data_IF_877639705313
#
_entry.id   IF_877639705313
#
_cell.length_a   1.000
_cell.length_b   1.000
_cell.length_c   1.000
_cell.angle_alpha   90.00
_cell.angle_beta   90.00
_cell.angle_gamma   90.00
#
_symmetry.space_group_name_H-M   'P 1'
#
loop_
_entity.id
_entity.type
_entity.pdbx_description
1 polymer ?
#
# COMPACT_ATOMS: atom_id res chain seq x y z
N UNK A 1 -10.26 3.35 -2.61
CA UNK A 1 -10.39 2.24 -1.65
C UNK A 1 -10.46 1.05 -2.58
N UNK A 2 -9.52 -0.82 -2.13
CA UNK A 2 -9.95 -1.36 -2.94
C UNK A 2 -11.02 -2.04 -2.42
N UNK A 3 -11.95 -3.38 -3.20
CA UNK A 3 -12.59 -4.22 -2.83
C UNK A 3 -11.71 -5.09 -2.09
N UNK A 4 -12.62 -5.74 -1.30
CA UNK A 4 -12.05 -6.93 -0.40
C UNK A 4 -11.80 -7.89 -1.51
N UNK A 5 -11.08 -8.89 -1.62
CA UNK A 5 -9.94 -10.00 -2.23
C UNK A 5 -10.24 -11.11 -1.91
N UNK A 6 -11.23 -11.81 -3.11
CA UNK A 6 -12.02 -13.29 -2.59
C UNK A 6 -11.10 -14.18 -2.03
N UNK A 7 -9.44 -14.07 -2.60
CA UNK A 7 -8.79 -14.86 -1.81
C UNK A 7 -8.52 -14.54 -0.52
N UNK A 8 -8.97 -13.59 0.25
CA UNK A 8 -8.19 -13.27 1.51
C UNK A 8 -9.55 -13.23 2.32
N UNK A 9 -10.59 -12.84 1.69
CA UNK A 9 -11.57 -13.14 2.93
C UNK A 9 -13.17 -13.48 2.42
N UNK A 10 -13.90 -14.14 3.61
CA UNK A 10 -15.45 -14.62 3.17
C UNK A 10 -16.25 -13.28 2.93
N UNK A 11 -16.96 -13.88 1.85
CA UNK A 11 -18.07 -13.10 1.53
C UNK A 11 -19.67 -13.66 2.08
N UNK A 12 -18.98 -14.61 3.05
CA UNK A 12 -20.21 -14.75 3.91
C UNK A 12 -20.44 -13.88 4.81
N UNK A 13 -21.75 -13.34 4.47
CA UNK A 13 -22.58 -12.17 5.52
C UNK A 13 -22.79 -12.68 6.93
N UNK A 14 -22.74 -14.03 7.10
CA UNK A 14 -22.85 -14.36 8.53
C UNK A 14 -21.41 -14.31 8.99
N UNK A 15 -20.52 -14.62 8.74
CA UNK A 15 -18.86 -14.41 9.46
C UNK A 15 -18.75 -13.04 9.08
N UNK A 16 -19.03 -11.65 8.85
CA UNK A 16 -19.00 -10.27 9.02
C UNK A 16 -17.45 -10.31 8.98
N UNK A 17 -16.64 -10.99 8.08
CA UNK A 17 -15.37 -10.58 8.23
C UNK A 17 -15.54 -9.65 7.03
N UNK A 18 -16.47 -8.43 6.14
CA UNK A 18 -16.29 -7.94 5.99
C UNK A 18 -17.13 -6.51 6.10
N UNK A 19 -16.57 -5.58 6.29
CA UNK A 19 -17.67 -4.01 7.00
C UNK A 19 -18.64 -4.03 6.08
N UNK A 20 -19.89 -3.85 6.59
CA UNK A 20 -21.50 -3.41 5.67
C UNK A 20 -21.04 -1.80 5.49
N UNK A 21 -19.91 -1.09 6.01
CA UNK A 21 -19.77 0.76 5.51
C UNK A 21 -18.23 0.78 4.54
N UNK A 22 -18.83 1.13 3.67
CA UNK A 22 -17.69 0.56 2.45
C UNK A 22 -16.42 2.10 2.74
N UNK A 23 -16.81 2.86 3.91
CA UNK A 23 -15.63 4.12 4.46
C UNK A 23 -15.23 2.86 5.37
N UNK A 24 -15.04 1.93 5.71
CA UNK A 24 -14.29 1.58 6.59
C UNK A 24 -12.92 -0.26 5.63
N UNK A 25 -13.39 0.11 4.51
CA UNK A 25 -12.06 -0.63 3.62
C UNK A 25 -11.79 -0.51 3.35
N UNK A 26 -10.73 -1.32 4.32
CA UNK A 26 -9.05 -1.41 3.97
C UNK A 26 -8.39 -2.05 3.24
N UNK A 27 -8.68 -2.67 1.93
CA UNK A 27 -8.07 -3.51 0.90
C UNK A 27 -7.51 -3.15 -0.30
N UNK A 28 -7.44 -1.71 -0.11
CA UNK A 28 -6.07 -1.08 -0.94
C UNK A 28 -4.84 -1.38 -0.81
N UNK A 29 -3.80 -0.91 -1.84
CA UNK A 29 -2.13 -0.91 -2.10
C UNK A 29 -1.56 -0.93 -0.59
N UNK A 30 -1.90 0.25 -0.04
CA UNK A 30 -1.55 0.48 1.07
C UNK A 30 -1.75 -0.61 2.16
N UNK A 31 -2.86 -1.54 2.27
CA UNK A 31 -3.08 -2.56 3.21
C UNK A 31 -3.13 -4.02 2.59
N UNK A 32 -2.70 -4.08 1.33
CA UNK A 32 -2.88 -5.52 0.95
C UNK A 32 -1.53 -6.24 1.30
N UNK A 33 -1.89 -7.37 1.76
CA UNK A 33 -0.20 -8.42 2.24
C UNK A 33 0.04 -9.07 0.57
N UNK A 34 1.30 -8.51 0.95
CA UNK A 34 1.99 -8.73 -0.67
C UNK A 34 2.36 -10.48 -0.64
N UNK A 35 2.45 -11.10 0.81
CA UNK A 35 3.18 -12.36 0.23
C UNK A 35 2.15 -13.43 -0.53
N UNK A 36 0.53 -12.90 -0.05
CA UNK A 36 -0.18 -14.14 -1.36
C UNK A 36 -0.43 -14.06 -2.47
N UNK A 37 0.77 -13.21 -3.40
CA UNK A 37 0.69 -12.69 -4.77
C UNK A 37 0.60 -13.40 -5.44
N UNK A 38 0.01 -14.06 -6.44
CA UNK A 38 0.49 -14.73 -7.53
C UNK A 38 -0.73 -16.05 -7.07
N UNK A 39 -1.46 -15.99 -6.00
CA UNK A 39 -2.61 -16.72 -5.49
C UNK A 39 -3.52 -16.52 -6.30
N UNK A 40 -4.70 -17.66 -6.58
CA UNK A 40 -5.92 -17.95 -6.64
C UNK A 40 -6.98 -16.84 -5.86
N UNK A 41 -7.52 -15.89 -6.75
CA UNK A 41 -8.10 -14.98 -6.24
C UNK A 41 -7.56 -13.64 -5.47
N UNK A 42 -6.65 -13.30 -6.10
CA UNK A 42 -5.56 -12.48 -5.06
C UNK A 42 -5.55 -11.55 -6.36
N UNK A 43 -5.98 -10.25 -6.45
CA UNK A 43 -6.38 -9.35 -7.81
C UNK A 43 -4.80 -8.01 -7.91
N UNK A 44 -3.89 -8.03 -7.01
CA UNK A 44 -2.83 -7.75 -7.58
C UNK A 44 -1.83 -8.35 -8.04
N UNK A 45 -1.86 -9.65 -8.58
CA UNK A 45 -1.31 -10.47 -9.21
C UNK A 45 -0.94 -10.06 -10.50
N UNK A 46 -2.43 -9.71 -10.77
CA UNK A 46 -2.30 -9.13 -12.86
C UNK A 46 -1.36 -8.30 -12.55
N UNK A 47 -1.40 -6.85 -11.84
CA UNK A 47 -0.48 -6.19 -11.97
C UNK A 47 0.76 -6.29 -11.63
N UNK A 48 1.19 -7.28 -10.68
CA UNK A 48 2.60 -7.78 -10.60
C UNK A 48 2.95 -7.91 -11.68
N UNK A 49 2.33 -9.39 -12.58
CA UNK A 49 2.89 -10.32 -13.89
C UNK A 49 2.64 -8.58 -15.07
N UNK A 50 2.06 -7.59 -15.24
CA UNK A 50 2.47 -6.83 -15.72
C UNK A 50 3.11 -6.26 -16.10
N UNK A 51 3.62 -5.66 -14.62
CA UNK A 51 5.42 -4.83 -13.77
C UNK A 51 6.33 -5.71 -14.17
N UNK A 52 5.90 -6.84 -14.33
CA UNK A 52 7.52 -7.95 -14.22
C UNK A 52 8.06 -7.96 -15.79
N UNK A 53 6.93 -7.80 -16.37
CA UNK A 53 7.22 -8.00 -18.14
C UNK A 53 7.71 -6.27 -18.69
N UNK A 54 7.80 -5.63 -17.44
CA UNK A 54 8.31 -4.29 -17.89
C UNK A 54 9.63 -3.55 -16.71
N UNK A 55 10.05 -4.87 -16.09
CA UNK A 55 10.74 -5.01 -15.28
C UNK A 55 12.36 -4.12 -15.17
N UNK A 56 12.79 -2.92 -14.84
CA UNK A 56 13.67 -2.28 -15.31
C UNK A 56 15.41 -3.75 -14.87
N UNK A 57 16.36 -3.36 -15.58
CA UNK A 57 17.29 -4.58 -15.32
C UNK A 57 18.16 -4.29 -13.77
N UNK A 58 17.90 -2.73 -13.96
CA UNK A 58 18.59 -2.52 -12.75
C UNK A 58 17.79 -2.94 -11.37
N UNK A 59 16.58 -3.15 -11.70
CA UNK A 59 15.90 -3.74 -10.61
C UNK A 59 15.60 -5.49 -10.60
N UNK A 60 15.88 -5.88 -11.67
CA UNK A 60 16.05 -7.52 -11.79
C UNK A 60 16.91 -7.91 -11.65
N UNK A 61 17.80 -6.79 -11.24
CA UNK A 61 19.43 -7.62 -10.89
C UNK A 61 19.33 -7.25 -9.25
N UNK A 62 18.90 -6.41 -8.53
CA UNK A 62 18.88 -5.79 -7.59
C UNK A 62 17.70 -7.67 -6.50
N UNK A 63 16.92 -7.33 -7.46
CA UNK A 63 15.76 -8.77 -7.23
C UNK A 63 16.71 -9.97 -6.86
N UNK A 64 17.62 -10.08 -7.95
CA UNK A 64 18.52 -11.57 -7.61
C UNK A 64 19.29 -11.47 -6.48
N UNK A 65 19.73 -10.52 -6.25
CA UNK A 65 20.71 -10.46 -4.54
C UNK A 65 19.73 -10.47 -3.42
N UNK A 66 18.33 -10.25 -3.97
CA UNK A 66 17.46 -10.22 -1.93
C UNK A 66 16.62 -11.35 -2.34
N UNK A 67 15.97 -11.52 -1.13
CA UNK A 67 15.00 -12.24 -0.85
C UNK A 67 15.17 -13.94 -1.44
N UNK A 68 14.49 -14.58 -2.63
CA UNK A 68 14.55 -15.93 -2.97
C UNK A 68 15.03 -15.18 -4.30
N UNK A 69 15.69 -15.01 -5.23
CA UNK A 69 15.88 -14.04 -6.50
C UNK A 69 14.74 -14.18 -6.88
N UNK A 70 14.63 -14.66 -8.12
CA UNK A 70 13.98 -14.72 -9.17
C UNK A 70 12.86 -16.27 -9.06
N UNK A 71 13.10 -16.95 -7.80
CA UNK A 71 11.99 -17.39 -7.52
C UNK A 71 10.36 -16.61 -6.81
N UNK A 72 10.45 -15.63 -6.19
CA UNK A 72 9.68 -14.56 -5.47
C UNK A 72 9.56 -13.61 -6.00
N UNK A 73 9.81 -13.17 -6.88
CA UNK A 73 10.14 -12.01 -8.13
C UNK A 73 8.87 -11.38 -8.00
N UNK A 74 7.28 -11.79 -8.10
CA UNK A 74 6.50 -11.45 -8.05
C UNK A 74 5.89 -10.69 -6.31
N UNK A 75 6.50 -11.56 -5.53
CA UNK A 75 5.83 -10.68 -4.43
C UNK A 75 7.40 -9.77 -4.14
N UNK A 76 8.67 -10.19 -4.45
CA UNK A 76 9.17 -8.40 -4.49
C UNK A 76 8.80 -7.45 -5.11
N UNK A 77 8.35 -7.05 -6.67
CA UNK A 77 7.22 -6.79 -6.91
C UNK A 77 6.27 -5.70 -6.34
N UNK A 78 5.76 -6.85 -5.35
CA UNK A 78 4.68 -6.63 -4.93
C UNK A 78 5.05 -5.64 -3.61
N UNK A 79 5.69 -6.15 -2.87
CA UNK A 79 6.65 -5.34 -1.91
C UNK A 79 7.25 -3.63 -2.42
N UNK A 80 8.05 -3.67 -3.54
CA UNK A 80 8.17 -2.54 -3.67
C UNK A 80 7.37 -1.65 -4.82
N UNK A 81 6.32 -2.15 -5.19
CA UNK A 81 5.62 -1.47 -5.90
C UNK A 81 4.57 -0.53 -4.19
N UNK A 82 4.09 -1.14 -3.32
CA UNK A 82 3.52 -1.17 -2.19
C UNK A 82 4.25 0.15 -1.71
N UNK A 83 5.95 -0.29 -1.62
CA UNK A 83 6.60 1.13 -1.21
C UNK A 83 6.82 2.44 -1.88
N UNK A 84 6.48 2.33 -3.45
CA UNK A 84 6.44 3.40 -4.21
C UNK A 84 4.93 3.53 -4.11
N UNK A 85 3.64 2.90 -3.39
CA UNK A 85 2.76 3.85 -2.88
C UNK A 85 2.49 4.64 -1.59
N UNK A 86 3.27 3.84 -1.23
CA UNK A 86 3.45 4.99 0.32
C UNK A 86 3.83 6.41 -0.18
N UNK A 87 5.25 6.57 -1.07
CA UNK A 87 5.67 7.80 -1.58
C UNK A 87 4.81 8.50 -2.17
N UNK A 88 3.51 8.11 -3.13
CA UNK A 88 2.79 8.54 -3.93
C UNK A 88 1.70 8.85 -2.98
N UNK A 89 1.41 8.29 -2.01
CA UNK A 89 0.32 8.86 -1.08
C UNK A 89 0.94 10.22 -0.44
N UNK A 90 2.42 9.67 0.42
CA UNK A 90 2.35 10.75 0.89
C UNK A 90 2.38 12.14 0.11
N UNK A 91 3.13 12.14 -0.73
CA UNK A 91 3.16 13.28 -1.76
C UNK A 91 1.27 13.63 -2.18
N UNK A 92 0.52 13.00 -2.33
CA UNK A 92 -0.74 13.05 -2.68
C UNK A 92 -1.15 14.32 -1.43
N UNK A 93 -0.71 13.53 0.20
CA UNK A 93 -1.40 14.04 0.97
C UNK A 93 -0.27 15.44 1.55
N UNK A 94 0.77 15.37 1.51
CA UNK A 94 1.43 16.85 1.56
C UNK A 94 0.75 17.86 0.34
N UNK A 95 0.69 17.36 -0.98
CA UNK A 95 -0.01 18.01 -1.98
C UNK A 95 -1.46 18.81 -1.70
N UNK A 96 -2.32 18.15 -1.16
CA UNK A 96 -3.05 18.45 -0.60
C UNK A 96 -3.38 19.17 1.00
N UNK A 97 -2.64 19.56 1.46
CA UNK A 97 -2.80 20.47 3.23
C UNK A 97 -3.26 21.17 2.94
N UNK A 98 -3.99 22.27 3.75
CA UNK A 98 -4.79 23.49 3.43
C UNK A 98 -3.63 24.70 3.68
N UNK A 99 -2.48 24.45 4.22
CA UNK A 99 -1.63 25.57 3.95
C UNK A 99 -0.13 24.88 3.81
N UNK A 100 0.99 25.83 3.06
CA UNK A 100 2.28 25.66 2.93
C UNK A 100 3.05 24.69 4.08
N UNK A 101 4.02 24.12 3.96
CA UNK A 101 4.79 23.34 4.84
C UNK A 101 5.60 23.94 5.77
N UNK A 102 6.05 25.12 4.99
CA UNK A 102 7.22 26.00 5.65
C UNK A 102 5.94 27.60 6.24
N UNK A 103 4.98 27.17 6.55
CA UNK A 103 4.41 28.12 6.98
C UNK A 103 4.99 28.95 7.95
N UNK A 104 5.35 29.90 8.79
CA UNK A 104 5.38 30.44 9.98
C UNK A 104 4.06 30.67 10.95
N UNK A 105 3.47 30.68 10.33
CA UNK A 105 1.78 31.37 10.98
C UNK A 105 1.21 30.21 11.89
N UNK A 106 1.37 30.22 12.68
CA UNK A 106 0.72 29.23 13.93
C UNK A 106 -0.52 28.70 14.18
N UNK A 107 -1.74 29.30 13.61
CA UNK A 107 -3.26 28.94 12.71
C UNK A 107 -3.12 27.81 11.89
N UNK A 108 -2.32 28.36 10.87
CA UNK A 108 -1.81 27.49 9.96
C UNK A 108 -1.30 26.28 10.32
N UNK A 109 -0.36 26.19 10.91
CA UNK A 109 0.05 24.95 11.44
C UNK A 109 -0.40 24.20 11.95
N UNK A 110 -1.38 24.51 13.82
CA UNK A 110 -2.19 23.75 13.74
C UNK A 110 -3.67 23.42 12.79
N UNK A 111 -3.42 23.45 11.71
CA UNK A 111 -4.62 23.52 10.49
C UNK A 111 -4.32 22.07 9.88
N UNK A 112 -3.05 22.20 9.49
CA UNK A 112 -2.08 21.69 8.87
C UNK A 112 -1.72 20.61 9.52
N UNK A 113 -1.24 20.50 11.32
CA UNK A 113 -1.66 19.12 12.17
C UNK A 113 -2.37 18.55 12.03
N UNK A 114 -3.55 18.95 12.33
CA UNK A 114 -5.12 18.25 12.23
C UNK A 114 -5.25 17.35 10.86
N UNK A 115 -4.98 18.45 9.71
CA UNK A 115 -5.30 17.56 8.59
C UNK A 115 -4.06 16.03 8.51
N UNK A 116 -3.33 16.18 9.24
CA UNK A 116 -2.32 15.22 9.27
C UNK A 116 -2.31 14.32 9.86
N UNK A 117 -2.99 14.37 10.96
CA UNK A 117 -3.75 13.36 12.65
C UNK A 117 -4.60 12.98 11.36
N UNK A 118 -5.71 13.56 10.89
CA UNK A 118 -6.88 12.88 10.27
C UNK A 118 -6.42 11.72 9.17
N UNK A 119 -5.03 11.75 8.65
CA UNK A 119 -4.98 11.00 7.49
C UNK A 119 -3.97 9.86 8.45
N UNK A 120 -3.68 10.14 9.61
CA UNK A 120 -2.57 8.92 10.09
C UNK A 120 -3.82 8.21 10.85
N UNK A 121 -4.76 8.60 11.45
CA UNK A 121 -5.73 7.39 12.07
C UNK A 121 -6.41 7.02 10.55
N UNK A 122 -6.40 7.23 9.64
CA UNK A 122 -6.83 6.81 7.83
C UNK A 122 -5.84 5.50 8.01
N UNK A 123 -4.89 5.77 7.67
CA UNK A 123 -3.69 4.85 7.63
C UNK A 123 -3.07 4.00 8.70
N UNK A 124 -3.49 3.96 9.90
CA UNK A 124 -3.67 2.97 10.67
C UNK A 124 -3.50 1.59 10.08
N UNK A 125 -3.04 0.72 10.26
CA UNK A 125 -3.36 -0.75 10.28
C UNK A 125 -2.97 -0.93 8.37
N UNK A 126 -1.92 -0.16 7.81
CA UNK A 126 -1.35 -0.45 7.08
C UNK A 126 -0.61 -1.74 6.95
N UNK A 127 -0.33 -2.69 5.57
CA UNK A 127 0.46 -3.29 5.84
C UNK A 127 2.21 -2.70 5.77
N UNK A 128 3.06 -2.84 6.73
CA UNK A 128 4.23 -2.08 6.81
C UNK A 128 5.31 -3.26 6.74
N UNK A 129 5.10 -4.39 6.41
CA UNK A 129 5.88 -5.53 5.80
C UNK A 129 7.30 -4.60 4.83
N UNK A 130 6.46 -4.19 4.09
CA UNK A 130 7.16 -3.53 2.86
C UNK A 130 8.03 -2.35 3.14
N UNK A 131 7.90 -1.20 3.84
CA UNK A 131 8.29 -0.25 4.87
C UNK A 131 9.64 -0.94 5.93
N UNK A 132 9.60 -2.00 6.19
CA UNK A 132 10.56 -2.75 7.41
C UNK A 132 11.59 -3.55 6.72
N UNK A 133 11.40 -4.03 5.27
CA UNK A 133 12.43 -4.19 4.60
C UNK A 133 13.54 -3.97 4.03
N UNK A 134 14.24 -3.05 5.14
CA UNK A 134 15.26 -3.15 5.08
C UNK A 134 16.37 -2.95 6.41
N UNK A 135 16.74 -4.53 6.60
CA UNK A 135 17.41 -4.84 7.79
C UNK A 135 17.73 -6.78 7.08
#
# INVERSE_FOLDING_TARGET
RGMPFLGTVSYNAQARQISPDISDFKYGALYADPIPSMGAGIPPSLCMQDMYRHLPEELSLWYDENGRGQTDVHVQICISFQKSMFCVTNAAIAGTMPHPLDTEDPDQKAANLAYAESWSGRLMGCQRGALLAAD
#
